data_IF_561097786957
#
_entry.id   IF_561097786957
#
_cell.length_a   1.000
_cell.length_b   1.000
_cell.length_c   1.000
_cell.angle_alpha   90.00
_cell.angle_beta   90.00
_cell.angle_gamma   90.00
#
_symmetry.space_group_name_H-M   'P 1'
#
loop_
_entity.id
_entity.type
_entity.pdbx_description
1 polymer ?
#
# COMPACT_ATOMS: atom_id res chain seq x y z
N UNK A 1 9.35 10.06 18.65
CA UNK A 1 7.72 9.39 18.27
C UNK A 1 7.98 8.36 17.08
N UNK A 2 6.87 7.89 16.57
CA UNK A 2 7.44 6.57 15.39
C UNK A 2 8.01 7.56 14.27
N UNK A 3 8.29 6.89 13.06
CA UNK A 3 9.15 7.60 11.96
C UNK A 3 7.66 7.44 11.10
N UNK A 4 7.12 8.26 9.92
CA UNK A 4 6.29 7.73 9.15
C UNK A 4 6.69 6.25 8.31
N UNK A 5 7.60 5.87 8.15
CA UNK A 5 7.92 4.45 7.92
C UNK A 5 7.28 3.02 9.09
N UNK A 6 7.32 3.40 10.00
CA UNK A 6 6.95 2.66 11.44
C UNK A 6 5.84 2.74 11.50
N UNK A 7 4.78 3.84 11.01
CA UNK A 7 3.47 3.68 11.00
C UNK A 7 2.73 3.32 10.41
N UNK A 8 3.78 3.13 8.84
CA UNK A 8 3.09 2.71 7.59
C UNK A 8 3.14 0.52 7.23
N UNK A 9 4.22 0.54 8.31
CA UNK A 9 4.89 -0.93 8.26
C UNK A 9 3.91 -1.81 8.91
N UNK A 10 3.63 -2.63 8.34
CA UNK A 10 2.57 -3.96 8.16
C UNK A 10 2.80 -4.75 9.73
N UNK A 11 2.03 -5.29 10.15
CA UNK A 11 2.08 -5.63 11.48
C UNK A 11 2.52 -7.11 11.20
N UNK A 12 3.15 -7.91 11.88
CA UNK A 12 3.47 -9.07 11.51
C UNK A 12 2.23 -10.15 10.92
N UNK A 13 1.25 -10.15 11.23
CA UNK A 13 -0.06 -10.62 11.33
C UNK A 13 -0.44 -9.89 9.93
N UNK A 14 -0.30 -8.99 9.62
CA UNK A 14 -0.73 -8.31 8.22
C UNK A 14 0.27 -8.74 7.37
N UNK A 15 1.06 -8.72 6.96
CA UNK A 15 2.95 -9.32 6.83
C UNK A 15 2.34 -10.66 5.99
N UNK A 16 1.97 -11.33 7.13
CA UNK A 16 1.01 -12.88 6.83
C UNK A 16 0.10 -13.33 6.41
N UNK A 17 -0.74 -12.24 6.19
CA UNK A 17 -2.02 -11.78 5.12
C UNK A 17 -1.33 -11.89 4.04
N UNK A 18 -0.70 -10.30 3.75
CA UNK A 18 0.17 -10.25 2.34
C UNK A 18 0.62 -11.67 1.30
N UNK A 19 1.79 -12.12 2.62
CA UNK A 19 2.42 -12.90 1.71
C UNK A 19 1.55 -14.16 1.16
N UNK A 20 0.61 -14.28 1.73
CA UNK A 20 -0.74 -15.50 1.27
C UNK A 20 -1.38 -14.98 -0.13
N UNK A 21 -1.68 -13.50 -0.40
CA UNK A 21 -2.48 -12.61 -1.49
C UNK A 21 -1.40 -12.69 -2.54
N UNK A 22 0.35 -12.55 -2.24
CA UNK A 22 1.21 -12.39 -3.30
C UNK A 22 0.99 -13.84 -4.00
N UNK A 23 1.09 -14.94 -2.67
CA UNK A 23 0.95 -16.47 -3.61
C UNK A 23 -0.15 -16.61 -4.37
N UNK A 24 -0.99 -16.19 -3.75
CA UNK A 24 -2.89 -16.73 -4.72
C UNK A 24 -2.31 -15.51 -5.94
N UNK A 25 -1.74 -14.51 -6.28
CA UNK A 25 -1.83 -13.66 -7.56
C UNK A 25 -0.82 -14.72 -8.12
N UNK A 26 0.63 -14.77 -7.93
CA UNK A 26 1.76 -15.74 -8.20
C UNK A 26 1.20 -17.25 -8.85
N UNK A 27 0.38 -18.13 -7.86
CA UNK A 27 -0.81 -19.80 -8.39
C UNK A 27 -1.54 -19.22 -9.89
N UNK A 28 -2.22 -18.35 -9.30
CA UNK A 28 -3.09 -17.70 -10.71
C UNK A 28 -2.70 -17.72 -12.20
N UNK A 29 -1.89 -16.69 -12.27
CA UNK A 29 -0.86 -16.55 -13.15
C UNK A 29 -0.67 -17.87 -14.23
N UNK A 30 0.23 -18.52 -12.79
CA UNK A 30 0.82 -19.46 -13.68
C UNK A 30 -0.15 -20.70 -13.76
N UNK A 31 -1.55 -20.86 -13.49
CA UNK A 31 -2.67 -21.70 -14.07
C UNK A 31 -2.89 -21.32 -15.35
N UNK A 32 -2.84 -20.02 -16.06
CA UNK A 32 -2.96 -19.20 -17.02
C UNK A 32 -4.15 -18.04 -16.73
N UNK A 33 -4.29 -17.82 -15.98
CA UNK A 33 -5.10 -16.93 -15.75
C UNK A 33 -4.58 -15.33 -16.06
N UNK A 34 -5.32 -14.58 -15.66
CA UNK A 34 -4.94 -13.23 -17.07
C UNK A 34 -5.94 -11.92 -15.92
N UNK A 35 -5.05 -11.10 -15.96
CA UNK A 35 -5.41 -10.23 -15.11
C UNK A 35 -6.06 -8.84 -16.51
N UNK A 36 -6.79 -7.80 -15.94
CA UNK A 36 -6.95 -6.45 -16.82
C UNK A 36 -6.99 -5.41 -15.79
N UNK A 37 -6.36 -4.33 -15.98
CA UNK A 37 -6.87 -3.27 -15.13
C UNK A 37 -6.26 -1.94 -16.15
N UNK A 38 -6.18 -0.93 -15.43
CA UNK A 38 -5.80 0.68 -15.84
C UNK A 38 -5.11 0.46 -14.09
N UNK A 39 -3.35 0.80 -15.07
CA UNK A 39 -2.30 0.56 -13.48
C UNK A 39 -2.43 -0.20 -12.60
N UNK A 40 -1.09 -0.81 -13.04
CA UNK A 40 -0.85 -2.21 -12.38
C UNK A 40 0.12 -2.31 -11.08
N UNK A 41 0.02 -1.81 -10.10
CA UNK A 41 0.54 -1.82 -9.27
C UNK A 41 -0.93 -1.87 -7.87
N UNK A 42 -0.60 -2.71 -7.17
CA UNK A 42 -1.13 -3.09 -5.34
C UNK A 42 -0.23 -2.79 -4.50
N UNK A 43 -0.54 -1.99 -4.01
CA UNK A 43 0.33 -1.69 -2.70
C UNK A 43 -0.28 -2.11 -1.42
N UNK A 44 0.34 -2.55 -0.12
CA UNK A 44 -0.13 -2.98 1.47
C UNK A 44 0.15 -1.84 2.42
N UNK A 45 -0.36 -1.38 3.09
CA UNK A 45 -0.48 -0.64 4.26
C UNK A 45 -0.82 -0.93 5.60
N UNK A 46 -0.44 -0.11 6.66
CA UNK A 46 -1.22 -0.44 8.12
C UNK A 46 -2.05 0.10 7.91
N UNK A 47 -3.12 0.07 7.96
CA UNK A 47 -4.75 1.10 7.83
C UNK A 47 -4.66 0.97 9.48
N UNK A 48 -4.57 1.10 10.42
CA UNK A 48 -4.36 1.09 12.03
C UNK A 48 -4.33 2.91 12.44
N UNK A 49 -3.51 3.25 11.19
CA UNK A 49 -3.50 5.03 11.56
C UNK A 49 -3.30 5.74 10.69
N UNK A 50 -3.67 5.13 9.19
CA UNK A 50 -3.75 5.54 8.22
C UNK A 50 -5.29 6.18 7.90
N UNK A 51 -5.78 7.26 7.84
CA UNK A 51 -7.42 7.25 7.38
C UNK A 51 -7.70 7.67 5.98
N UNK A 52 -6.94 8.49 5.02
CA UNK A 52 -6.86 7.83 3.82
C UNK A 52 -6.10 8.13 2.94
N UNK A 53 -5.82 7.06 1.54
CA UNK A 53 -5.18 8.19 0.82
C UNK A 53 -5.50 8.48 -0.32
N UNK A 54 -5.50 9.73 -0.82
CA UNK A 54 -6.50 10.14 -2.08
C UNK A 54 -5.24 11.12 -2.56
N UNK A 55 -5.84 12.05 -3.83
CA UNK A 55 -5.05 13.36 -4.11
C UNK A 55 -4.78 14.50 -3.66
N UNK A 56 -5.14 14.06 -2.42
CA UNK A 56 -5.20 16.12 -1.78
C UNK A 56 -4.44 16.56 -0.89
N UNK A 57 -3.76 16.28 0.51
CA UNK A 57 -2.60 16.48 1.16
C UNK A 57 -2.29 15.35 1.90
N UNK A 58 -1.27 15.47 2.49
CA UNK A 58 -0.78 14.40 3.42
C UNK A 58 1.03 14.50 3.27
N UNK A 59 1.22 13.38 3.86
CA UNK A 59 2.23 12.62 3.53
C UNK A 59 2.85 11.87 1.96
N UNK A 60 3.25 12.40 1.25
CA UNK A 60 3.91 11.71 -0.44
C UNK A 60 4.18 10.02 -0.09
N UNK A 61 3.41 9.56 -0.75
CA UNK A 61 3.25 7.82 -0.89
C UNK A 61 4.58 7.55 -1.10
N UNK A 62 5.59 8.62 -2.24
CA UNK A 62 6.66 8.34 -2.50
C UNK A 62 7.73 8.14 -1.18
N UNK A 63 7.24 8.67 -0.04
CA UNK A 63 8.30 9.11 0.87
C UNK A 63 8.64 7.80 1.54
N UNK A 64 7.86 6.79 1.56
CA UNK A 64 7.49 5.43 2.27
C UNK A 64 7.78 4.73 1.48
N UNK A 65 8.23 3.42 1.71
CA UNK A 65 8.42 1.86 1.44
C UNK A 65 6.50 1.25 1.24
N UNK A 66 5.81 0.60 0.61
CA UNK A 66 4.72 0.03 0.75
C UNK A 66 5.31 -1.43 0.00
N UNK A 67 4.89 -2.30 0.79
CA UNK A 67 4.91 -3.61 -0.08
C UNK A 67 4.22 -3.79 -1.10
N UNK A 68 4.29 -4.21 -2.53
CA UNK A 68 3.03 -3.93 -3.54
C UNK A 68 3.34 -5.11 -4.27
N UNK A 69 2.80 -5.20 -5.38
CA UNK A 69 2.69 -6.60 -6.52
C UNK A 69 2.31 -5.55 -7.50
N UNK A 70 3.35 -5.82 -8.58
CA UNK A 70 3.06 -5.49 -10.00
C UNK A 70 2.10 -6.86 -10.64
N UNK A 71 0.98 -6.27 -10.54
CA UNK A 71 -0.33 -6.95 -11.65
C UNK A 71 -1.38 -6.48 -12.24
N UNK A 72 -0.68 -6.02 -13.29
CA UNK A 72 -2.04 -5.62 -14.13
C UNK A 72 -3.15 -6.45 -14.21
N UNK A 73 -4.57 -5.81 -13.26
CA UNK A 73 -5.24 -6.10 -13.53
C UNK A 73 -5.73 -6.24 -11.92
N UNK A 74 -4.81 -5.80 -11.23
CA UNK A 74 -5.55 -5.45 -9.96
C UNK A 74 -6.19 -4.18 -9.36
N UNK A 75 -5.87 -2.88 -9.41
CA UNK A 75 -6.40 -1.54 -8.73
C UNK A 75 -5.67 -0.40 -9.54
N UNK A 76 -6.27 0.76 -9.14
CA UNK A 76 -6.15 2.45 -9.85
C UNK A 76 -5.74 3.01 -8.20
N UNK A 77 -4.85 4.02 -8.57
CA UNK A 77 -5.22 5.04 -8.72
C UNK A 77 -3.97 5.62 -10.01
N UNK A 78 -4.26 7.06 -10.44
CA UNK A 78 -3.63 7.70 -11.45
C UNK A 78 -2.06 7.72 -11.48
N UNK A 79 -1.27 8.40 -12.22
CA UNK A 79 -0.24 8.95 -12.45
C UNK A 79 0.58 10.44 -11.65
N UNK A 80 -0.73 10.92 -10.79
CA UNK A 80 -0.60 12.21 -9.99
C UNK A 80 -0.21 11.54 -8.28
N UNK A 81 0.52 13.02 -7.92
CA UNK A 81 0.95 12.81 -6.44
C UNK A 81 -0.49 12.39 -5.26
N UNK A 82 -0.19 11.46 -4.50
CA UNK A 82 -0.94 10.78 -3.37
C UNK A 82 -0.43 11.09 -2.17
N UNK A 83 -1.20 11.43 -1.46
CA UNK A 83 -0.82 12.08 -0.26
C UNK A 83 -1.86 10.87 0.98
N UNK A 84 -0.75 10.76 2.03
CA UNK A 84 -1.21 9.65 3.66
C UNK A 84 -1.80 10.89 4.09
N UNK A 85 -3.07 10.65 4.71
CA UNK A 85 -3.48 11.39 5.97
C UNK A 85 -3.52 10.14 6.89
N UNK A 86 -3.24 10.60 7.63
CA UNK A 86 -3.01 9.75 9.43
C UNK A 86 -4.16 10.27 10.07
N UNK A 87 -4.66 9.36 10.67
CA UNK A 87 -5.48 9.44 11.80
C UNK A 87 -5.19 10.79 12.71
N UNK A 88 -6.19 11.38 13.54
CA UNK A 88 -6.52 12.61 14.30
C UNK A 88 -5.09 12.25 15.29
N UNK A 89 -4.01 12.93 15.79
CA UNK A 89 -3.79 12.55 17.56
C UNK A 89 -2.69 11.39 16.77
N UNK A 90 -2.44 11.07 15.70
CA UNK A 90 -1.40 10.80 15.13
C UNK A 90 0.08 11.06 15.21
N UNK A 91 1.23 11.02 15.75
CA UNK A 91 2.37 12.21 16.20
C UNK A 91 3.40 11.43 14.97
N UNK A 92 4.33 11.82 14.33
CA UNK A 92 4.86 11.67 13.31
C UNK A 92 6.44 11.83 13.70
N UNK A 93 8.12 11.46 13.84
CA UNK A 93 8.88 12.36 13.65
C UNK A 93 9.55 11.91 12.72
N UNK A 94 9.20 13.97 12.84
CA UNK A 94 9.59 14.44 11.16
C UNK A 94 11.36 14.56 11.06
N UNK A 95 12.31 13.67 12.09
CA UNK A 95 14.01 13.71 11.85
C UNK A 95 14.61 12.84 11.26
#
# INVERSE_FOLDING_TARGET
>A
MATLQEIIDLTPEQEKAWKRLVRAVQDFKASGGKFYSVLDTLSAYNGEHVATIDNDTGYHTVSVYMPSIDCAGFTSFADDWHGITLKDGVEVDED
#
